data_IF_063221442359
#
_entry.id   IF_063221442359
#
_cell.length_a   1.000
_cell.length_b   1.000
_cell.length_c   1.000
_cell.angle_alpha   90.00
_cell.angle_beta   90.00
_cell.angle_gamma   90.00
#
_symmetry.space_group_name_H-M   'P 1'
#
loop_
_entity.id
_entity.type
_entity.pdbx_description
1 polymer ?
#
# COMPACT_ATOMS: atom_id res chain seq x y z
N UNK A 1 12.42 8.03 8.95
CA UNK A 1 13.22 7.03 8.06
C UNK A 1 12.22 5.55 7.35
N UNK A 2 11.73 5.62 6.40
CA UNK A 2 11.40 4.27 5.85
C UNK A 2 12.09 2.97 5.64
N UNK A 3 11.67 2.14 6.07
CA UNK A 3 12.83 0.66 6.31
C UNK A 3 11.37 -0.44 5.44
N UNK A 4 12.06 -1.61 5.07
CA UNK A 4 11.91 -2.81 4.25
C UNK A 4 11.97 -3.89 5.62
N UNK A 5 11.38 -5.10 6.02
CA UNK A 5 11.37 -5.69 6.81
C UNK A 5 11.07 -7.40 5.89
N UNK A 6 11.72 -7.89 5.67
CA UNK A 6 11.77 -9.67 4.96
C UNK A 6 11.34 -10.60 5.82
N UNK A 7 10.65 -11.42 6.28
CA UNK A 7 10.25 -12.23 7.25
C UNK A 7 10.22 -13.73 6.54
N UNK A 8 10.72 -15.03 6.64
CA UNK A 8 10.22 -16.25 6.45
C UNK A 8 9.40 -16.88 7.44
N UNK A 9 8.16 -16.71 7.71
CA UNK A 9 6.84 -17.20 8.10
C UNK A 9 6.97 -19.05 7.61
N UNK A 10 7.13 -20.30 7.97
CA UNK A 10 7.01 -21.35 8.45
C UNK A 10 5.75 -21.75 9.12
N UNK A 11 4.65 -22.04 8.48
CA UNK A 11 3.22 -22.89 9.68
C UNK A 11 3.33 -23.93 9.00
N UNK A 12 2.79 -24.84 9.89
CA UNK A 12 2.87 -26.12 9.46
C UNK A 12 2.41 -26.88 8.28
N UNK A 13 1.46 -26.18 6.95
CA UNK A 13 1.42 -26.50 5.73
C UNK A 13 1.46 -25.23 5.09
N UNK A 14 2.04 -24.54 4.89
CA UNK A 14 2.60 -22.96 4.27
C UNK A 14 3.54 -22.24 4.59
N UNK A 15 4.18 -22.29 3.52
CA UNK A 15 5.33 -21.16 4.12
C UNK A 15 5.11 -20.14 2.85
N UNK A 16 5.23 -18.76 3.66
CA UNK A 16 5.05 -17.92 2.71
C UNK A 16 6.30 -16.71 3.31
N UNK A 17 6.95 -15.76 2.35
CA UNK A 17 7.74 -14.61 2.47
C UNK A 17 7.10 -13.58 2.46
N UNK A 18 7.29 -12.91 3.61
CA UNK A 18 6.55 -11.35 4.08
C UNK A 18 7.59 -10.22 3.96
N UNK A 19 7.38 -9.53 2.67
CA UNK A 19 7.62 -8.34 2.63
C UNK A 19 6.69 -7.25 3.51
N UNK A 20 7.24 -6.31 4.24
CA UNK A 20 6.94 -5.15 4.84
C UNK A 20 7.33 -4.60 5.15
N UNK A 21 6.59 -3.01 4.94
CA UNK A 21 7.41 -1.96 4.68
C UNK A 21 6.41 -0.92 6.15
N UNK A 22 7.49 -0.42 6.74
CA UNK A 22 7.76 0.43 7.39
C UNK A 22 6.98 1.72 6.97
N UNK A 23 5.72 2.56 8.16
CA UNK A 23 5.64 4.16 8.02
C UNK A 23 6.64 5.04 7.98
N UNK A 24 6.56 5.98 7.91
CA UNK A 24 7.14 7.67 8.14
C UNK A 24 7.58 7.33 10.00
N UNK A 25 8.49 8.27 10.24
CA UNK A 25 8.79 8.29 11.52
C UNK A 25 8.58 9.80 11.70
N UNK A 26 7.44 9.84 13.05
CA UNK A 26 7.05 11.06 13.44
C UNK A 26 5.46 11.39 13.30
N UNK A 27 4.77 10.02 13.08
CA UNK A 27 3.42 9.77 12.57
C UNK A 27 2.31 10.94 13.29
N UNK A 28 3.01 11.41 14.64
CA UNK A 28 1.96 12.48 15.43
C UNK A 28 1.97 13.94 14.80
N UNK A 29 3.18 13.95 13.91
CA UNK A 29 3.21 15.54 12.99
C UNK A 29 2.61 15.31 11.90
N UNK A 30 2.90 14.06 11.68
CA UNK A 30 2.33 13.84 10.11
C UNK A 30 0.79 14.20 9.67
N UNK A 31 0.57 12.88 10.64
CA UNK A 31 -1.43 13.19 11.43
C UNK A 31 -1.64 14.66 11.42
N UNK A 32 -1.00 15.46 12.20
CA UNK A 32 -1.41 16.93 12.12
C UNK A 32 -1.25 18.04 10.76
N UNK A 33 -0.32 17.21 10.20
CA UNK A 33 -0.19 18.20 8.63
C UNK A 33 -0.06 17.46 7.53
N UNK A 34 -1.30 16.08 7.57
CA UNK A 34 -1.09 15.39 6.57
C UNK A 34 -1.72 16.29 5.15
N UNK A 35 -2.78 17.17 5.25
CA UNK A 35 -2.95 18.11 4.17
C UNK A 35 -2.18 18.44 3.04
N UNK A 36 -1.15 19.18 4.12
CA UNK A 36 0.29 19.75 3.79
C UNK A 36 1.01 19.22 2.82
N UNK A 37 1.48 17.84 3.38
CA UNK A 37 2.09 16.91 3.12
C UNK A 37 1.52 16.48 1.57
N UNK A 38 0.41 16.24 1.53
CA UNK A 38 -0.09 15.38 0.19
C UNK A 38 -0.17 16.35 -0.96
N UNK A 39 -0.66 17.54 -0.27
CA UNK A 39 -0.61 19.11 -0.96
C UNK A 39 0.74 19.34 -1.91
N UNK A 40 1.64 19.25 -1.51
CA UNK A 40 2.61 19.05 -1.94
C UNK A 40 3.64 18.24 -3.09
N UNK A 41 2.94 17.29 -2.58
CA UNK A 41 3.34 15.65 -2.88
C UNK A 41 3.37 16.08 -4.63
N UNK A 42 3.56 15.07 -6.10
CA UNK A 42 3.53 15.27 -7.15
C UNK A 42 3.73 14.15 -7.95
N UNK A 43 2.75 13.70 -8.96
CA UNK A 43 2.93 12.55 -9.18
C UNK A 43 4.25 12.43 -10.47
N UNK A 44 4.88 11.19 -10.42
CA UNK A 44 6.08 11.11 -11.31
C UNK A 44 6.57 9.60 -11.58
N UNK A 45 7.12 10.01 -13.24
CA UNK A 45 6.87 8.18 -13.73
C UNK A 45 7.24 7.20 -12.97
N UNK A 46 6.49 6.12 -13.04
CA UNK A 46 6.98 4.80 -12.06
C UNK A 46 7.32 3.87 -13.38
N UNK A 47 8.62 4.14 -14.21
CA UNK A 47 9.04 3.13 -15.29
C UNK A 47 7.46 2.76 -16.13
N UNK A 48 7.30 2.27 -16.65
CA UNK A 48 6.26 1.91 -18.11
C UNK A 48 4.92 1.73 -17.19
N UNK A 49 4.47 1.92 -15.72
CA UNK A 49 3.74 1.46 -15.20
C UNK A 49 2.49 2.55 -14.82
N UNK A 50 2.51 3.72 -15.02
CA UNK A 50 2.10 5.11 -14.42
C UNK A 50 2.85 5.75 -13.86
N UNK A 51 1.84 6.50 -12.73
CA UNK A 51 2.55 7.55 -11.83
C UNK A 51 2.58 6.96 -10.40
N UNK A 52 3.37 7.87 -9.83
CA UNK A 52 3.79 7.43 -8.42
C UNK A 52 4.24 8.98 -7.36
N UNK A 53 3.58 8.80 -6.35
CA UNK A 53 4.28 10.15 -5.61
C UNK A 53 5.28 9.87 -5.76
N UNK A 54 6.25 11.40 -5.68
CA UNK A 54 7.54 11.50 -5.89
C UNK A 54 8.30 11.46 -4.79
N UNK A 55 7.80 11.42 -3.62
CA UNK A 55 8.84 11.03 -2.22
C UNK A 55 8.74 9.58 -2.00
N UNK A 56 7.47 9.11 -2.44
CA UNK A 56 7.22 7.42 -2.69
C UNK A 56 8.63 7.03 -3.31
N UNK A 57 9.06 7.56 -4.88
CA UNK A 57 9.48 7.17 -5.74
C UNK A 57 11.18 6.83 -5.00
N UNK A 58 11.42 8.52 -4.50
CA UNK A 58 12.70 8.58 -3.71
C UNK A 58 13.13 8.10 -3.22
N UNK A 59 12.01 7.21 -2.28
CA UNK A 59 12.18 6.21 -1.04
C UNK A 59 12.30 4.74 -1.22
N UNK A 60 11.53 4.68 -2.58
CA UNK A 60 11.47 3.36 -3.33
C UNK A 60 13.09 2.93 -3.99
N UNK A 61 13.31 3.95 -4.81
CA UNK A 61 14.95 3.79 -5.46
C UNK A 61 15.77 3.75 -3.92
N UNK A 62 15.88 4.45 -3.29
CA UNK A 62 16.52 4.31 -2.02
C UNK A 62 16.53 2.96 -1.53
N UNK A 63 15.25 2.21 -1.06
CA UNK A 63 15.70 0.83 -0.90
C UNK A 63 16.16 0.10 -1.73
N UNK A 64 15.30 0.17 -2.93
CA UNK A 64 15.98 -0.77 -4.22
C UNK A 64 17.40 -0.78 -4.65
N UNK A 65 18.09 0.08 -4.32
CA UNK A 65 19.43 0.15 -4.67
C UNK A 65 20.42 -0.22 -3.68
N UNK A 66 19.82 -0.01 -2.29
CA UNK A 66 20.67 -0.53 -1.25
C UNK A 66 20.49 -2.17 -0.83
N UNK A 67 20.57 -2.73 -2.20
CA UNK A 67 21.03 -4.21 -1.83
C UNK A 67 19.78 -4.81 -1.63
N UNK A 68 18.61 -4.61 -1.82
CA UNK A 68 17.04 -5.05 -1.48
C UNK A 68 16.87 -6.04 -2.73
N UNK A 69 17.39 -5.01 -3.83
CA UNK A 69 17.11 -6.32 -5.34
C UNK A 69 17.86 -7.59 -5.55
N UNK A 70 19.56 -7.22 -4.89
CA UNK A 70 20.12 -8.61 -4.55
C UNK A 70 19.55 -9.42 -3.58
N UNK A 71 19.14 -9.38 -2.56
CA UNK A 71 18.58 -10.11 -1.40
C UNK A 71 17.29 -10.90 -2.34
N UNK A 72 16.46 -9.58 -2.30
CA UNK A 72 15.37 -10.66 -3.03
C UNK A 72 15.43 -11.24 -4.03
N UNK A 73 16.70 -11.20 -5.25
CA UNK A 73 16.58 -12.09 -6.08
C UNK A 73 17.33 -13.83 -5.43
N UNK A 74 18.43 -13.07 -4.55
CA UNK A 74 18.46 -14.46 -3.86
C UNK A 74 17.58 -15.68 -3.11
N UNK A 75 16.66 -14.57 -2.65
CA UNK A 75 15.19 -15.15 -1.66
C UNK A 75 14.30 -15.79 -3.43
N UNK A 76 14.55 -15.27 -4.21
CA UNK A 76 13.89 -16.08 -5.57
C UNK A 76 14.27 -17.76 -5.65
N UNK A 77 15.89 -17.23 -5.64
CA UNK A 77 16.51 -18.27 -6.44
C UNK A 77 15.89 -19.82 -5.16
N UNK A 78 15.53 -19.56 -3.87
CA UNK A 78 15.79 -20.51 -2.60
C UNK A 78 14.67 -20.78 -2.83
N UNK A 79 13.06 -19.65 -3.03
CA UNK A 79 11.75 -20.07 -2.26
C UNK A 79 10.88 -19.51 -3.41
N UNK A 80 10.92 -20.25 -4.70
CA UNK A 80 10.37 -19.24 -6.00
C UNK A 80 9.32 -20.25 -5.98
N UNK A 81 8.99 -21.00 -5.26
CA UNK A 81 7.65 -21.99 -4.85
C UNK A 81 6.91 -21.39 -4.04
N UNK A 82 7.19 -20.33 -2.89
CA UNK A 82 6.44 -19.63 -2.12
C UNK A 82 5.62 -18.95 -2.48
N UNK A 83 4.36 -18.34 -1.74
CA UNK A 83 3.52 -17.08 -1.93
C UNK A 83 4.14 -16.11 -1.03
N UNK A 84 4.55 -15.06 -1.79
CA UNK A 84 4.76 -14.12 -1.48
C UNK A 84 3.54 -12.67 -0.68
N UNK A 85 3.72 -11.78 0.75
CA UNK A 85 3.02 -11.17 0.90
C UNK A 85 3.44 -9.78 0.81
N UNK A 86 3.01 -9.05 0.19
CA UNK A 86 3.49 -7.75 0.21
C UNK A 86 2.28 -6.81 1.55
N UNK A 87 2.96 -5.82 2.37
CA UNK A 87 2.41 -5.21 3.35
C UNK A 87 2.67 -4.20 4.05
N UNK A 88 2.32 -3.31 4.50
CA UNK A 88 2.32 -2.11 5.39
C UNK A 88 1.55 -1.43 5.56
N UNK A 89 1.79 -0.35 6.63
CA UNK A 89 0.85 1.05 6.50
C UNK A 89 1.15 2.03 6.13
N UNK A 90 -0.01 2.88 5.55
CA UNK A 90 0.32 4.11 5.01
C UNK A 90 1.16 4.31 3.83
N UNK A 91 2.32 5.37 3.86
CA UNK A 91 3.58 5.18 3.08
C UNK A 91 4.19 3.86 2.39
N UNK A 92 4.25 3.02 3.37
CA UNK A 92 4.86 1.76 3.75
C UNK A 92 3.86 0.94 2.87
N UNK A 93 2.25 1.31 3.10
CA UNK A 93 1.30 0.30 2.20
C UNK A 93 1.40 0.63 0.66
N UNK A 94 2.14 1.96 0.30
CA UNK A 94 2.44 2.29 -0.99
C UNK A 94 3.92 1.80 -1.55
N UNK A 95 4.50 2.01 -0.60
CA UNK A 95 5.77 1.19 -1.10
C UNK A 95 5.75 -0.75 -1.25
N UNK A 96 4.79 -0.84 -0.76
CA UNK A 96 4.79 -2.47 -0.94
C UNK A 96 3.36 -2.65 -2.41
N UNK A 97 2.98 -2.13 -2.68
CA UNK A 97 2.26 -1.91 -4.21
C UNK A 97 3.24 -1.98 -4.87
N UNK A 98 4.28 -0.58 -4.93
CA UNK A 98 5.56 -0.42 -6.01
C UNK A 98 6.55 -1.63 -6.23
N UNK A 99 6.19 -2.06 -4.76
CA UNK A 99 7.12 -3.26 -4.88
C UNK A 99 6.52 -4.52 -5.92
N UNK A 100 5.11 -4.97 -5.35
CA UNK A 100 4.34 -5.76 -5.95
C UNK A 100 4.68 -5.81 -8.08
N UNK A 101 3.90 -4.85 -7.81
CA UNK A 101 4.23 -4.44 -9.39
C UNK A 101 5.79 -4.44 -10.40
N UNK A 102 6.75 -4.12 -9.20
CA UNK A 102 7.65 -4.20 -10.14
C UNK A 102 8.28 -5.74 -9.89
N UNK A 103 7.94 -6.36 -9.28
CA UNK A 103 8.15 -8.29 -9.00
C UNK A 103 7.54 -8.69 -9.95
N UNK A 104 6.12 -8.50 -10.41
CA UNK A 104 5.36 -8.98 -10.88
C UNK A 104 5.81 -8.51 -12.49
N UNK A 105 5.98 -7.44 -12.95
CA UNK A 105 6.17 -6.86 -14.10
C UNK A 105 7.89 -7.20 -14.68
N UNK A 106 8.33 -7.33 -13.84
CA UNK A 106 10.09 -8.15 -13.83
C UNK A 106 10.12 -9.07 -14.23
N UNK A 107 8.77 -10.18 -14.21
CA UNK A 107 8.97 -11.25 -14.29
C UNK A 107 9.32 -12.35 -13.32
N UNK A 108 9.72 -11.52 -11.67
CA UNK A 108 10.23 -12.34 -10.52
C UNK A 108 9.35 -13.05 -10.29
N UNK A 109 7.76 -12.89 -9.88
CA UNK A 109 6.87 -13.66 -9.23
C UNK A 109 5.41 -13.91 -9.90
N UNK A 110 4.81 -15.14 -10.49
CA UNK A 110 3.51 -14.85 -10.72
C UNK A 110 2.55 -14.43 -9.67
N UNK A 111 1.86 -13.83 -10.52
CA UNK A 111 0.27 -12.91 -10.25
C UNK A 111 -0.70 -14.27 -9.09
N UNK A 112 -0.10 -15.17 -9.44
CA UNK A 112 -0.92 -16.20 -8.82
C UNK A 112 -0.30 -16.77 -7.24
N UNK A 113 0.56 -15.97 -7.02
CA UNK A 113 1.90 -16.39 -5.49
C UNK A 113 1.67 -15.34 -4.84
N UNK A 114 1.41 -14.15 -5.21
CA UNK A 114 1.18 -12.93 -4.47
C UNK A 114 -0.31 -12.40 -3.85
N UNK A 115 -0.12 -12.02 -2.75
CA UNK A 115 -0.97 -11.00 -1.90
C UNK A 115 -0.37 -9.68 -1.55
N UNK A 116 -1.22 -8.90 -1.12
CA UNK A 116 -1.31 -7.78 -0.38
C UNK A 116 -2.14 -7.45 0.47
N UNK A 117 -1.78 -6.72 1.92
CA UNK A 117 -2.46 -6.13 2.81
C UNK A 117 -2.12 -4.54 2.78
N UNK A 118 -2.63 -3.56 2.67
CA UNK A 118 -2.04 -2.39 2.95
C UNK A 118 -3.20 -1.60 4.06
N UNK A 119 -2.65 -0.73 5.05
CA UNK A 119 -3.43 -0.43 6.25
C UNK A 119 -3.35 1.24 6.21
N UNK A 120 -4.09 1.92 6.34
CA UNK A 120 -4.44 3.57 6.02
C UNK A 120 -3.69 3.86 5.06
N UNK A 121 -4.04 3.15 4.30
CA UNK A 121 -3.12 3.10 2.62
C UNK A 121 -4.08 4.62 1.97
N UNK A 122 -2.66 5.82 1.89
CA UNK A 122 -3.57 6.50 0.79
C UNK A 122 -3.64 6.55 -0.42
N UNK A 123 -3.77 7.29 -1.31
CA UNK A 123 -3.57 7.11 -3.09
C UNK A 123 -2.02 6.99 -3.24
N UNK A 124 -1.82 6.31 -3.90
CA UNK A 124 -0.19 5.80 -3.98
C UNK A 124 0.80 6.49 -5.29
N UNK A 125 -0.80 6.42 -6.50
CA UNK A 125 -0.07 6.92 -7.33
C UNK A 125 -1.45 7.35 -8.45
N UNK A 126 -1.20 7.32 -9.55
CA UNK A 126 -2.46 7.94 -10.73
C UNK A 126 -3.24 6.23 -10.99
N UNK A 127 -4.14 6.40 -12.01
CA UNK A 127 -5.21 5.57 -12.16
C UNK A 127 -4.16 4.21 -13.30
N UNK A 128 -3.43 4.71 -13.74
CA UNK A 128 -2.81 3.68 -14.57
C UNK A 128 -1.87 2.98 -14.16
N UNK A 129 -1.17 3.38 -12.96
CA UNK A 129 -0.39 3.01 -11.96
C UNK A 129 -1.47 2.06 -11.15
N UNK A 130 -2.59 2.37 -9.94
CA UNK A 130 -3.56 1.88 -9.88
C UNK A 130 -3.83 0.67 -10.57
N UNK A 131 -4.51 0.52 -12.13
CA UNK A 131 -4.54 -0.50 -12.42
C UNK A 131 -3.47 -1.56 -12.72
N UNK A 132 -2.20 -1.24 -12.70
CA UNK A 132 -0.81 -2.24 -12.56
C UNK A 132 -0.82 -2.98 -11.60
N UNK A 133 -1.09 -2.56 -10.66
CA UNK A 133 -1.62 -2.90 -9.48
C UNK A 133 -2.61 -4.00 -9.10
N UNK A 134 -3.91 -3.58 -9.57
CA UNK A 134 -5.07 -4.54 -9.57
C UNK A 134 -3.96 -5.53 -10.56
N UNK A 135 -3.68 -5.66 -11.71
CA UNK A 135 -3.24 -6.67 -12.72
C UNK A 135 -2.06 -7.45 -11.91
N UNK A 136 -1.58 -6.69 -11.33
CA UNK A 136 -0.08 -7.50 -10.81
C UNK A 136 -0.54 -8.40 -9.72
N UNK A 137 -1.74 -8.09 -8.43
CA UNK A 137 -1.87 -8.41 -7.66
C UNK A 137 -3.17 -9.63 -7.20
N UNK A 138 -4.40 -8.98 -8.64
CA UNK A 138 -5.72 -9.54 -8.97
C UNK A 138 -6.75 -9.41 -7.75
N UNK A 139 -7.50 -10.61 -7.79
CA UNK A 139 -8.24 -10.57 -6.51
C UNK A 139 -7.56 -10.66 -4.95
N UNK A 140 -6.31 -10.60 -4.70
CA UNK A 140 -5.40 -11.24 -3.23
C UNK A 140 -4.83 -9.52 -3.21
N UNK A 141 -6.04 -8.75 -3.24
CA UNK A 141 -5.26 -7.41 -2.84
C UNK A 141 -6.68 -6.55 -2.15
N UNK A 142 -5.94 -5.94 -1.06
CA UNK A 142 -6.75 -5.49 -0.44
C UNK A 142 -6.44 -4.32 0.35
N UNK A 143 -7.19 -2.97 0.76
CA UNK A 143 -6.82 -1.83 1.80
C UNK A 143 -7.68 -2.05 2.91
N UNK A 144 -7.53 -1.54 4.25
CA UNK A 144 -7.96 -1.53 5.49
C UNK A 144 -7.56 -0.39 5.73
N UNK A 145 -9.47 0.00 6.55
CA UNK A 145 -9.33 1.41 6.87
C UNK A 145 -10.24 1.33 8.00
N UNK A 146 -9.19 1.87 9.20
CA UNK A 146 -9.88 1.73 10.40
C UNK A 146 -11.00 2.66 10.70
N UNK A 147 -12.04 2.46 11.41
CA UNK A 147 -13.51 3.52 11.25
C UNK A 147 -13.23 4.71 10.78
N UNK A 148 -12.83 6.23 11.31
CA UNK A 148 -12.95 7.24 10.45
C UNK A 148 -11.51 7.95 10.24
N UNK A 149 -10.35 7.03 9.47
CA UNK A 149 -9.30 7.40 9.65
C UNK A 149 -9.31 8.16 8.26
N UNK A 150 -8.74 9.29 7.93
CA UNK A 150 -9.00 10.10 6.98
C UNK A 150 -7.98 9.89 5.82
N UNK A 151 -6.69 9.33 6.37
CA UNK A 151 -5.87 8.85 4.97
C UNK A 151 -6.08 8.21 4.22
N UNK A 152 -6.62 6.94 3.79
CA UNK A 152 -7.21 7.23 2.56
C UNK A 152 -8.11 7.81 1.45
N UNK A 153 -8.32 9.16 2.35
CA UNK A 153 -8.89 10.24 1.24
C UNK A 153 -7.70 10.90 0.84
N UNK A 154 -6.45 10.58 0.48
CA UNK A 154 -5.42 11.72 0.26
C UNK A 154 -4.77 10.77 -0.69
N UNK A 155 -3.86 11.73 -1.41
CA UNK A 155 -4.34 13.28 -2.11
C UNK A 155 -5.54 13.06 -2.89
N UNK A 156 -6.36 14.10 -3.15
CA UNK A 156 -7.55 14.38 -3.36
C UNK A 156 -7.45 14.02 -5.23
N UNK A 157 -7.93 13.12 -5.77
CA UNK A 157 -8.79 12.85 -6.80
C UNK A 157 -9.43 13.72 -7.38
N UNK A 158 -9.26 13.67 -9.01
CA UNK A 158 -9.58 14.34 -9.83
C UNK A 158 -10.48 14.09 -10.97
N UNK A 159 -10.51 12.40 -10.76
CA UNK A 159 -10.63 11.08 -11.74
C UNK A 159 -11.90 11.15 -11.34
N UNK A 160 -13.02 10.54 -12.15
CA UNK A 160 -14.07 10.52 -12.82
C UNK A 160 -14.48 8.78 -11.72
N UNK A 161 -15.19 8.93 -10.35
CA UNK A 161 -15.02 8.14 -9.31
C UNK A 161 -16.43 6.53 -10.77
N UNK A 162 -16.17 5.37 -10.64
CA UNK A 162 -17.03 4.44 -10.77
C UNK A 162 -15.90 3.19 -11.45
N UNK A 163 -15.98 2.28 -11.07
CA UNK A 163 -15.38 1.14 -11.04
C UNK A 163 -13.97 0.97 -10.90
N UNK A 164 -13.27 -0.06 -11.35
CA UNK A 164 -11.59 -0.69 -11.11
C UNK A 164 -11.02 0.78 -12.09
N UNK A 165 -9.84 0.65 -11.74
CA UNK A 165 -9.20 1.17 -12.40
C UNK A 165 -8.74 1.04 -13.58
N UNK A 166 -9.00 2.07 -14.68
CA UNK A 166 -8.54 1.77 -16.11
C UNK A 166 -7.61 2.43 -16.76
N UNK A 167 -6.85 1.88 -17.46
CA UNK A 167 -5.77 2.43 -18.46
C UNK A 167 -5.69 3.93 -19.44
N UNK A 168 -5.42 5.07 -18.87
CA UNK A 168 -5.73 5.96 -19.72
C UNK A 168 -6.66 6.61 -20.12
N UNK A 169 -7.57 6.45 -18.83
CA UNK A 169 -8.85 7.03 -18.24
C UNK A 169 -8.42 8.67 -17.30
N UNK A 170 -7.89 8.36 -16.62
CA UNK A 170 -7.07 9.37 -15.92
C UNK A 170 -5.75 9.11 -15.37
N UNK A 171 -4.82 9.72 -15.90
CA UNK A 171 -3.18 8.41 -16.27
C UNK A 171 -2.82 9.69 -15.48
N UNK A 172 -2.76 11.25 -15.10
CA UNK A 172 -2.45 12.29 -13.99
C UNK A 172 -3.18 12.70 -13.03
N UNK A 173 -4.30 11.78 -12.17
CA UNK A 173 -4.95 11.37 -11.37
C UNK A 173 -4.76 10.75 -10.62
N UNK A 174 -4.84 11.14 -9.02
CA UNK A 174 -4.66 10.30 -7.82
C UNK A 174 -5.86 8.78 -7.78
N UNK A 175 -5.17 8.00 -7.46
CA UNK A 175 -6.55 7.13 -7.97
C UNK A 175 -5.84 5.46 -6.84
N UNK A 176 -6.91 5.39 -6.05
CA UNK A 176 -6.95 3.83 -5.65
C UNK A 176 -6.61 2.42 -6.52
N UNK A 177 -5.72 1.50 -5.65
CA UNK A 177 -6.19 0.07 -6.45
C UNK A 177 -7.27 -0.44 -5.60
N UNK A 178 -7.92 -1.70 -6.02
CA UNK A 178 -7.75 -2.95 -5.14
C UNK A 178 -8.88 -3.02 -4.11
N UNK A 179 -9.53 -4.04 -3.33
CA UNK A 179 -10.39 -3.85 -2.29
C UNK A 179 -10.35 -3.30 -1.14
N UNK A 180 -11.30 -2.26 -0.67
CA UNK A 180 -11.27 -1.94 0.61
C UNK A 180 -12.09 -2.03 1.91
N UNK A 181 -11.65 -2.54 2.83
CA UNK A 181 -12.08 -3.06 3.99
C UNK A 181 -12.32 -1.92 4.95
N UNK A 182 -13.52 -1.44 5.73
CA UNK A 182 -13.33 -0.04 6.52
C UNK A 182 -13.99 -1.04 7.94
N UNK A 183 -13.46 -1.30 8.70
CA UNK A 183 -13.64 -1.46 10.06
C UNK A 183 -13.87 -0.49 11.33
N UNK A 184 -15.45 -1.05 11.78
CA UNK A 184 -15.58 -0.48 12.90
C UNK A 184 -15.13 -0.90 14.35
N UNK A 185 -14.81 -1.79 14.38
CA UNK A 185 -14.63 -2.87 15.22
C UNK A 185 -13.76 -3.85 14.87
N UNK A 186 -12.30 -4.59 15.33
CA UNK A 186 -11.76 -5.46 14.98
C UNK A 186 -12.42 -6.93 15.54
N UNK A 187 -12.07 -7.50 14.02
CA UNK A 187 -12.78 -9.01 13.99
C UNK A 187 -14.30 -9.10 14.51
N UNK A 188 -15.28 -8.47 13.98
CA UNK A 188 -16.62 -8.47 14.03
C UNK A 188 -16.91 -8.06 12.17
N UNK A 189 -17.45 -9.06 11.61
CA UNK A 189 -17.36 -9.11 10.54
C UNK A 189 -18.60 -8.32 10.16
N UNK A 190 -19.77 -8.41 10.57
CA UNK A 190 -20.67 -7.60 10.39
C UNK A 190 -21.18 -6.04 10.96
N UNK A 191 -19.57 -6.05 10.86
CA UNK A 191 -18.98 -4.25 11.23
C UNK A 191 -17.97 -3.47 10.01
N UNK A 192 -17.97 -4.49 9.16
CA UNK A 192 -17.11 -4.31 7.96
C UNK A 192 -18.37 -3.78 6.36
N UNK A 193 -17.86 -2.77 6.07
CA UNK A 193 -17.97 -2.00 5.12
C UNK A 193 -16.57 -2.54 3.77
N UNK A 194 -17.41 -2.87 2.89
CA UNK A 194 -16.54 -3.76 1.40
C UNK A 194 -16.97 -2.41 0.44
N UNK A 195 -15.66 -1.96 -0.13
CA UNK A 195 -15.87 -1.45 -1.65
C UNK A 195 -14.87 -2.25 -2.50
N UNK A 196 -15.29 -2.72 -3.79
CA UNK A 196 -14.77 -3.38 -4.44
C UNK A 196 -14.10 -2.14 -5.96
N UNK A 197 -15.45 -1.32 -5.33
CA UNK A 197 -14.81 0.31 -6.31
C UNK A 197 -13.55 0.46 -5.28
N UNK A 198 -12.78 0.91 -5.98
CA UNK A 198 -11.53 1.11 -4.96
C UNK A 198 -12.17 3.07 -4.48
N UNK A 199 -12.60 3.73 -5.11
CA UNK A 199 -13.04 5.11 -5.39
C UNK A 199 -14.23 5.33 -4.64
N UNK A 200 -14.99 4.43 -3.89
CA UNK A 200 -16.27 4.42 -3.44
C UNK A 200 -16.15 4.87 -2.52
N UNK A 201 -17.30 6.28 -2.56
CA UNK A 201 -17.35 7.52 -1.66
C UNK A 201 -17.98 7.07 -0.37
N UNK A 202 -18.58 5.27 -0.25
CA UNK A 202 -19.19 5.01 0.66
C UNK A 202 -18.08 4.13 1.25
N UNK A 203 -17.15 4.16 1.22
CA UNK A 203 -15.49 3.76 1.88
C UNK A 203 -14.77 4.75 2.12
N UNK A 204 -14.79 5.95 1.57
CA UNK A 204 -13.67 7.35 1.58
C UNK A 204 -14.68 8.32 2.19
N UNK A 205 -14.72 7.92 3.82
CA UNK A 205 -15.91 8.91 4.58
C UNK A 205 -15.17 9.56 5.90
N UNK A 206 -13.51 9.09 6.18
CA UNK A 206 -12.92 9.23 7.31
C UNK A 206 -12.74 10.94 7.64
N UNK A 207 -13.07 11.25 8.88
CA UNK A 207 -12.64 12.46 9.46
C UNK A 207 -11.96 12.68 10.35
N UNK A 208 -11.34 11.64 10.90
CA UNK A 208 -10.68 11.12 12.32
C UNK A 208 -9.12 10.84 12.38
N UNK A 209 -8.50 12.46 12.47
CA UNK A 209 -7.19 11.85 12.57
C UNK A 209 -6.81 11.04 13.23
N UNK A 210 -7.19 10.56 14.53
CA UNK A 210 -6.74 9.61 15.87
C UNK A 210 -7.34 8.58 15.49
N UNK A 211 -7.63 8.26 14.64
CA UNK A 211 -8.06 6.89 13.87
C UNK A 211 -6.97 6.17 13.34
N UNK A 212 -6.38 6.99 12.40
CA UNK A 212 -4.79 6.89 12.00
C UNK A 212 -3.98 5.63 12.78
N UNK A 213 -4.10 5.67 14.65
CA UNK A 213 -2.96 4.66 15.26
C UNK A 213 -3.91 3.61 15.84
N UNK A 214 -5.62 3.19 15.27
CA UNK A 214 -5.85 2.05 15.85
C UNK A 214 -5.77 0.84 15.32
N UNK A 215 -5.08 0.92 14.29
CA UNK A 215 -4.73 -0.30 13.59
C UNK A 215 -4.41 -1.27 14.52
N UNK A 216 -5.40 -2.18 14.74
CA UNK A 216 -4.54 -3.59 15.86
C UNK A 216 -4.26 -3.12 17.26
N UNK A 217 -5.13 -2.01 17.67
CA UNK A 217 -4.38 -1.23 18.80
C UNK A 217 -2.94 -0.46 18.91
N UNK A 218 -2.34 -0.46 18.05
CA UNK A 218 -1.88 0.33 18.15
C UNK A 218 -1.39 1.88 18.76
N UNK A 219 -0.31 2.46 19.16
CA UNK A 219 -0.24 4.03 19.45
C UNK A 219 0.54 4.75 18.71
N UNK A 220 0.87 5.72 18.63
CA UNK A 220 1.66 6.78 18.09
C UNK A 220 3.28 5.80 18.69
N UNK A 221 3.68 5.35 19.12
CA UNK A 221 4.67 5.46 20.17
C UNK A 221 5.56 4.02 19.35
N UNK A 222 4.41 3.05 18.78
CA UNK A 222 4.60 1.52 18.16
C UNK A 222 5.44 1.77 17.26
N UNK A 223 4.57 3.28 16.33
CA UNK A 223 5.44 3.63 15.10
C UNK A 223 6.71 4.35 15.20
N UNK A 224 6.82 4.76 16.00
CA UNK A 224 7.67 6.12 15.99
C UNK A 224 9.14 5.33 16.92
N UNK A 225 8.86 4.30 17.78
CA UNK A 225 10.11 3.68 18.27
C UNK A 225 10.64 2.60 17.60
N UNK A 226 10.27 2.14 16.29
CA UNK A 226 10.77 0.99 15.47
C UNK A 226 12.02 1.73 15.03
N UNK A 227 13.03 1.74 15.46
CA UNK A 227 14.44 2.16 14.85
C UNK A 227 15.19 1.04 14.42
N UNK A 228 16.10 1.23 13.26
CA UNK A 228 16.71 0.31 12.36
C UNK A 228 18.02 -0.37 13.42
#
# INVERSE_FOLDING_TARGET
MLSVQVDLFEAYQNSIVGITFKSLNGVQNFTKNYADYFAKDTLVPFENWGMVSRDLQIAFERIWSSGFTNYMQEMWGKYCDLVLSFSGINFGSCLAQMTAVKFIQDKWWPTTQVFFVGFATPRCGSEDFAYYVDLSLGKNAYRVNWKADPIPQLPATTCTRGGSAQLGRCPNSWYHCCTQYTYTKWAVRSKVTTCTDPEDTKCLTGSTPADFYGYFGSVPNDYDNMSC
#
